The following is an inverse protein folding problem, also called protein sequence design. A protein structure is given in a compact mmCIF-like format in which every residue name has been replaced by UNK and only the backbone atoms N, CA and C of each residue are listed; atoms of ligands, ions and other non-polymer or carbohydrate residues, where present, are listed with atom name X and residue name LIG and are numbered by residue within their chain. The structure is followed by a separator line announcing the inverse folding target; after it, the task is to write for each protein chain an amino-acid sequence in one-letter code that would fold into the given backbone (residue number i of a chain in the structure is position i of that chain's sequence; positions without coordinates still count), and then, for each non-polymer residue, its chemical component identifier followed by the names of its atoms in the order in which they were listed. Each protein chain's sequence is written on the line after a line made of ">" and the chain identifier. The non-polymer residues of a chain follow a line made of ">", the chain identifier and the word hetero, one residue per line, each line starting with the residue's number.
data_IF_884048326887
#
_entry.id   IF_884048326887
#
_cell.length_a   1.000
_cell.length_b   1.000
_cell.length_c   1.000
_cell.angle_alpha   90.00
_cell.angle_beta   90.00
_cell.angle_gamma   90.00
#
_symmetry.space_group_name_H-M   'P 1'
#
loop_
_entity.id
_entity.type
_entity.pdbx_description
1 polymer ?
#
# COMPACT_ATOMS: atom_id res chain seq x y z
N UNK A 1 -17.22 6.49 -24.61
CA UNK A 1 -17.42 6.28 -23.25
C UNK A 1 -16.41 5.44 -23.14
N UNK A 2 -15.54 6.22 -22.75
CA UNK A 2 -13.98 5.36 -21.96
C UNK A 2 -14.15 5.10 -20.94
N UNK A 3 -14.15 3.73 -20.35
CA UNK A 3 -14.13 2.96 -19.22
C UNK A 3 -12.83 2.91 -18.35
N UNK A 4 -12.77 4.08 -17.48
CA UNK A 4 -11.34 4.22 -16.93
C UNK A 4 -11.09 3.37 -15.78
N UNK A 5 -12.05 2.88 -15.36
CA UNK A 5 -12.16 1.79 -14.17
C UNK A 5 -11.55 0.35 -14.47
N UNK A 6 -10.57 -0.11 -13.65
CA UNK A 6 -10.36 -1.81 -13.83
C UNK A 6 -11.11 -2.57 -13.09
N UNK A 7 -11.21 -3.77 -14.15
CA UNK A 7 -12.39 -5.16 -13.99
C UNK A 7 -10.99 -5.99 -12.98
N UNK A 8 -11.84 -6.40 -11.79
CA UNK A 8 -10.72 -7.20 -10.46
C UNK A 8 -10.70 -8.15 -11.06
N UNK A 9 -9.77 -9.06 -10.37
CA UNK A 9 -9.57 -10.09 -10.88
C UNK A 9 -9.79 -11.43 -9.96
N UNK A 10 -9.88 -13.00 -10.08
CA UNK A 10 -9.99 -13.60 -8.70
C UNK A 10 -8.13 -14.06 -8.39
N UNK A 11 -7.77 -14.06 -7.62
CA UNK A 11 -6.78 -14.49 -7.40
C UNK A 11 -6.07 -14.60 -6.13
N UNK A 12 -5.44 -15.90 -5.82
CA UNK A 12 -4.46 -15.75 -4.17
C UNK A 12 -4.09 -15.19 -3.54
N UNK A 13 -3.09 -13.95 -4.76
CA UNK A 13 -3.11 -13.28 -4.62
C UNK A 13 -3.45 -11.70 -3.31
N UNK A 14 -4.45 -11.58 -3.44
CA UNK A 14 -5.39 -11.16 -2.50
C UNK A 14 -5.14 -11.22 -1.15
N UNK A 15 -4.53 -12.40 -0.58
CA UNK A 15 -4.46 -13.06 0.75
C UNK A 15 -3.42 -12.32 1.44
N UNK A 16 -2.95 -11.60 0.64
CA UNK A 16 -0.78 -11.17 1.01
C UNK A 16 -1.59 -10.28 2.06
N UNK A 17 -1.98 -8.95 1.79
CA UNK A 17 -2.95 -7.94 2.61
C UNK A 17 -3.17 -8.44 4.31
N UNK A 18 -3.78 -9.91 3.78
CA UNK A 18 -4.66 -10.45 5.29
C UNK A 18 -3.48 -11.13 6.09
N UNK A 19 -2.19 -11.40 5.61
CA UNK A 19 -0.73 -11.37 6.12
C UNK A 19 -0.35 -10.56 7.32
N UNK A 20 -0.09 -8.96 6.44
CA UNK A 20 0.23 -7.66 6.98
C UNK A 20 -0.93 -7.63 8.20
N UNK A 21 -2.58 -7.62 7.81
CA UNK A 21 -3.47 -7.66 8.86
C UNK A 21 -3.18 -8.11 10.24
N UNK A 22 -2.86 -9.52 9.97
CA UNK A 22 -2.53 -10.43 10.79
C UNK A 22 -1.51 -9.75 11.79
N UNK A 23 -0.63 -10.09 11.10
CA UNK A 23 1.02 -9.42 12.23
C UNK A 23 0.71 -8.26 12.40
N UNK A 24 -0.17 -6.94 11.84
CA UNK A 24 -0.29 -5.75 12.43
C UNK A 24 -1.42 -5.61 13.69
N UNK A 25 -2.01 -6.52 13.63
CA UNK A 25 -3.71 -6.51 14.57
C UNK A 25 -3.46 -7.30 15.58
N UNK A 26 -3.16 -8.84 15.29
CA UNK A 26 -3.37 -9.80 15.78
C UNK A 26 -1.92 -10.18 16.84
N UNK A 27 -1.10 -10.11 16.21
CA UNK A 27 0.63 -9.96 16.92
C UNK A 27 1.03 -8.53 17.48
N UNK A 28 1.17 -7.42 16.78
CA UNK A 28 1.74 -6.20 16.99
C UNK A 28 0.55 -5.70 18.59
N UNK A 29 -0.81 -5.41 17.69
CA UNK A 29 -1.23 -4.95 18.90
C UNK A 29 -1.76 -5.45 19.64
N UNK A 30 -1.19 -6.85 20.59
CA UNK A 30 -1.60 -7.50 21.64
C UNK A 30 -0.30 -8.01 22.22
N UNK A 31 0.78 -7.05 21.88
CA UNK A 31 1.65 -7.38 22.35
C UNK A 31 1.57 -7.39 23.99
N UNK A 32 1.01 -6.03 24.18
CA UNK A 32 0.75 -5.44 25.68
C UNK A 32 -0.19 -6.91 26.59
N UNK A 33 -0.92 -7.37 25.89
CA UNK A 33 -1.18 -8.70 26.61
C UNK A 33 -0.92 -10.07 26.48
N UNK A 34 0.49 -10.03 26.06
CA UNK A 34 1.60 -11.07 26.31
C UNK A 34 2.23 -11.14 27.37
N UNK A 35 2.48 -12.48 28.53
CA UNK A 35 3.55 -12.43 29.30
C UNK A 35 4.76 -12.27 29.06
N UNK A 36 5.42 -12.52 27.99
CA UNK A 36 6.51 -12.56 27.43
C UNK A 36 7.20 -11.32 27.44
N UNK A 37 8.07 -10.90 27.91
CA UNK A 37 8.50 -9.25 27.37
C UNK A 37 9.18 -9.29 25.98
N UNK A 38 9.61 -10.39 25.23
CA UNK A 38 10.50 -9.75 23.87
C UNK A 38 9.71 -10.64 23.31
N UNK A 39 9.41 -10.46 21.77
CA UNK A 39 8.83 -11.24 20.62
C UNK A 39 9.62 -12.63 20.59
N UNK A 40 8.82 -13.69 20.55
CA UNK A 40 8.79 -14.82 20.18
C UNK A 40 7.91 -15.58 18.84
N UNK A 41 8.31 -16.03 17.58
CA UNK A 41 7.84 -16.67 16.65
C UNK A 41 7.05 -17.36 16.64
N UNK A 42 6.79 -17.87 18.11
CA UNK A 42 5.57 -18.83 18.53
C UNK A 42 4.31 -17.78 18.50
N UNK A 43 4.46 -17.12 18.66
CA UNK A 43 3.35 -15.82 18.96
C UNK A 43 2.86 -15.48 17.99
N UNK A 44 3.46 -16.13 16.78
CA UNK A 44 2.59 -16.34 15.29
C UNK A 44 1.71 -17.44 14.97
N UNK A 45 0.20 -17.62 15.65
CA UNK A 45 -0.37 -18.37 15.75
C UNK A 45 -0.77 -19.42 14.94
N UNK A 46 -0.57 -18.41 13.37
CA UNK A 46 -1.00 -18.94 12.24
C UNK A 46 0.16 -19.63 11.68
N UNK A 47 0.46 -21.08 11.67
CA UNK A 47 1.55 -21.68 11.10
C UNK A 47 2.02 -21.17 9.65
N UNK A 48 1.44 -21.12 8.81
CA UNK A 48 1.50 -20.83 7.45
C UNK A 48 2.33 -19.26 7.38
N UNK A 49 1.55 -18.43 7.96
CA UNK A 49 1.87 -17.46 8.63
C UNK A 49 3.69 -17.18 9.01
N UNK A 50 4.07 -17.92 9.94
CA UNK A 50 5.11 -18.60 11.22
C UNK A 50 5.95 -18.84 9.66
N UNK A 51 5.59 -19.81 8.95
CA UNK A 51 6.62 -20.12 7.76
C UNK A 51 6.84 -19.27 6.51
N UNK A 52 6.12 -18.34 6.35
CA UNK A 52 6.72 -17.00 5.37
C UNK A 52 7.57 -16.55 6.12
N UNK A 53 7.37 -16.08 7.57
CA UNK A 53 8.32 -15.38 8.23
C UNK A 53 9.63 -16.79 8.17
N UNK A 54 9.74 -17.33 8.86
CA UNK A 54 11.23 -18.50 8.78
C UNK A 54 11.54 -18.75 7.51
N UNK A 55 10.39 -18.38 6.36
CA UNK A 55 11.35 -19.01 4.74
C UNK A 55 12.07 -17.93 4.16
N UNK A 56 12.35 -17.20 5.15
CA UNK A 56 12.93 -15.59 4.44
C UNK A 56 14.33 -14.98 5.32
N UNK A 57 15.04 -14.21 4.40
CA UNK A 57 15.87 -13.85 5.87
C UNK A 57 15.56 -13.05 6.59
N UNK A 58 15.73 -13.56 8.16
CA UNK A 58 15.28 -12.50 9.63
C UNK A 58 15.00 -11.03 9.36
N UNK A 59 16.65 -10.22 8.75
CA UNK A 59 16.47 -8.88 8.37
C UNK A 59 14.95 -8.49 7.82
N UNK A 60 14.00 -9.48 6.76
CA UNK A 60 13.14 -8.79 6.45
C UNK A 60 11.77 -8.92 7.20
N UNK A 61 11.99 -9.68 7.77
CA UNK A 61 10.42 -9.82 8.60
C UNK A 61 10.71 -10.17 9.95
N UNK A 62 11.54 -10.70 10.38
CA UNK A 62 11.79 -11.37 11.72
C UNK A 62 11.69 -10.27 12.88
N UNK A 63 13.26 -9.56 12.41
CA UNK A 63 13.97 -8.61 13.15
C UNK A 63 13.00 -7.28 13.27
N UNK A 64 12.39 -6.41 12.16
CA UNK A 64 11.42 -5.92 12.13
C UNK A 64 9.73 -5.96 13.10
N UNK A 65 9.84 -7.42 12.90
CA UNK A 65 8.82 -7.88 13.88
C UNK A 65 8.87 -7.47 15.38
N UNK A 66 10.16 -8.01 15.55
CA UNK A 66 10.66 -8.50 16.97
C UNK A 66 10.87 -7.26 17.40
N UNK A 67 11.46 -6.23 16.75
CA UNK A 67 11.68 -4.45 17.00
C UNK A 67 10.05 -3.75 17.51
N UNK A 68 9.45 -4.16 16.05
CA UNK A 68 7.98 -3.56 16.64
C UNK A 68 6.87 -4.32 17.58
N UNK A 69 7.27 -5.50 18.45
CA UNK A 69 6.73 -6.06 19.17
C UNK A 69 7.21 -5.33 20.65
N UNK A 70 8.50 -5.38 20.87
CA UNK A 70 8.94 -4.65 21.96
C UNK A 70 8.73 -3.31 22.13
N UNK A 71 9.22 -2.73 21.17
CA UNK A 71 8.74 -1.31 21.22
C UNK A 71 7.00 -0.80 21.46
N UNK A 72 5.86 -1.71 20.69
CA UNK A 72 4.58 -1.15 20.51
C UNK A 72 4.39 -1.83 22.50
N UNK A 73 5.04 -1.99 23.32
CA UNK A 73 4.69 -2.24 24.69
C UNK A 73 4.66 -1.55 25.48
N UNK A 74 5.87 -0.61 24.58
CA UNK A 74 5.57 1.43 25.64
C UNK A 74 5.08 2.10 25.22
N UNK A 75 3.87 2.14 23.66
CA UNK A 75 3.24 3.34 23.42
C UNK A 75 2.04 3.20 24.73
N UNK A 76 1.81 4.58 24.52
CA UNK A 76 0.58 5.59 25.04
C UNK A 76 -1.00 5.09 24.56
N UNK A 77 -2.00 4.78 25.32
CA UNK A 77 -3.20 4.38 24.87
C UNK A 77 -3.61 5.13 23.39
N UNK A 78 -2.90 6.32 23.63
CA UNK A 78 -3.33 7.20 22.31
C UNK A 78 -2.58 7.15 21.09
N UNK A 79 -1.53 6.69 21.28
CA UNK A 79 -0.87 6.15 20.48
C UNK A 79 -1.22 4.73 19.45
N UNK A 80 -1.31 3.88 20.66
CA UNK A 80 -1.53 2.40 19.88
C UNK A 80 -3.30 2.95 19.37
N UNK A 81 -4.18 3.57 19.53
CA UNK A 81 -5.57 3.84 18.82
C UNK A 81 -5.12 5.00 17.81
N UNK A 82 -3.94 5.62 17.19
CA UNK A 82 -3.46 6.09 16.20
C UNK A 82 -2.70 4.94 14.94
N UNK A 83 -2.06 4.24 15.62
CA UNK A 83 -1.54 3.03 14.93
C UNK A 83 -2.90 2.02 14.49
N UNK A 84 -3.90 1.54 15.34
CA UNK A 84 -4.86 0.74 14.77
C UNK A 84 -5.53 1.48 14.00
N UNK A 85 -5.92 2.69 14.50
CA UNK A 85 -6.40 3.78 13.38
C UNK A 85 -5.81 3.69 11.81
N UNK A 86 -4.47 3.58 11.81
CA UNK A 86 -3.67 3.95 10.79
C UNK A 86 -4.28 2.79 9.97
N UNK A 87 -3.56 1.22 10.75
CA UNK A 87 -4.08 0.16 9.96
C UNK A 87 -5.03 -0.47 9.52
N UNK A 88 -5.75 0.15 10.34
CA UNK A 88 -7.44 -0.09 9.55
C UNK A 88 -8.10 0.59 8.33
N UNK A 89 -8.12 2.03 8.85
CA UNK A 89 -8.40 2.99 8.15
C UNK A 89 -7.72 3.08 6.11
N UNK A 90 -6.30 2.66 6.45
CA UNK A 90 -5.16 2.89 5.38
C UNK A 90 -5.20 1.96 4.19
N UNK A 91 -5.83 0.49 4.36
CA UNK A 91 -6.54 -0.50 4.04
C UNK A 91 -7.98 -0.60 2.86
N UNK A 92 -8.37 0.80 3.35
CA UNK A 92 -9.83 0.74 2.61
C UNK A 92 -9.77 2.05 1.41
N UNK A 93 -8.77 1.10 0.68
CA UNK A 93 -8.78 2.26 -0.60
C UNK A 93 -9.94 2.94 -1.29
N UNK A 94 -10.83 2.37 -1.17
CA UNK A 94 -12.09 2.58 -2.21
C UNK A 94 -12.73 3.98 -0.91
N UNK A 95 -13.23 3.25 0.18
CA UNK A 95 -13.71 4.58 1.47
C UNK A 95 -13.04 5.74 1.61
N UNK A 96 -11.96 5.76 1.42
CA UNK A 96 -10.42 7.39 1.54
C UNK A 96 -10.66 7.76 0.40
N UNK A 97 -11.02 7.11 -0.78
CA UNK A 97 -11.29 7.76 -2.04
C UNK A 97 -13.14 8.28 -2.25
N UNK A 98 -13.68 7.75 -1.59
CA UNK A 98 -15.06 7.79 -0.83
C UNK A 98 -14.91 9.35 -0.09
N UNK A 99 -13.89 9.71 0.35
CA UNK A 99 -14.09 10.48 1.52
C UNK A 99 -14.81 9.98 3.22
N UNK A 100 -15.32 8.73 3.05
CA UNK A 100 -15.93 7.77 4.03
C UNK A 100 -15.04 7.78 5.05
N UNK A 101 -13.67 7.60 5.16
CA UNK A 101 -12.69 7.77 5.96
C UNK A 101 -11.77 8.63 5.92
N UNK A 102 -11.22 8.75 7.48
CA UNK A 102 -9.50 9.76 7.25
C UNK A 102 -8.62 8.82 7.38
N UNK A 103 -7.92 9.24 6.24
CA UNK A 103 -6.32 8.54 6.05
C UNK A 103 -5.85 8.58 7.36
N UNK A 104 -4.62 8.29 8.01
CA UNK A 104 -3.21 8.28 8.93
C UNK A 104 -2.34 8.26 7.75
N UNK A 105 -1.44 9.84 7.39
CA UNK A 105 0.11 9.20 7.20
C UNK A 105 0.88 8.76 7.70
N UNK A 106 1.97 8.24 7.41
CA UNK A 106 2.91 8.11 8.10
C UNK A 106 3.69 8.77 8.86
N UNK A 107 3.77 10.30 8.29
CA UNK A 107 4.35 11.11 9.37
C UNK A 107 3.63 11.65 10.51
N UNK A 108 2.27 11.57 10.02
CA UNK A 108 1.08 11.63 11.18
C UNK A 108 1.74 10.73 13.06
N UNK A 109 1.72 9.23 11.89
CA UNK A 109 2.13 8.42 12.90
C UNK A 109 3.41 8.37 13.54
N UNK A 110 4.43 8.48 13.03
CA UNK A 110 5.47 9.09 13.80
C UNK A 110 5.77 10.59 14.73
N UNK A 111 5.36 11.60 14.31
CA UNK A 111 5.30 12.52 14.89
C UNK A 111 4.25 12.36 16.50
N UNK A 112 3.26 11.36 16.49
CA UNK A 112 2.67 11.21 17.49
C UNK A 112 3.37 10.22 18.24
N UNK A 113 3.95 9.18 17.55
CA UNK A 113 4.91 8.52 18.86
C UNK A 113 6.40 9.00 18.85
N UNK A 114 6.84 10.44 18.53
CA UNK A 114 7.78 10.49 18.59
C UNK A 114 9.26 10.14 18.58
N UNK A 115 10.33 10.72 18.80
CA UNK A 115 11.80 10.50 19.11
C UNK A 115 11.81 8.81 19.58
N UNK A 116 11.03 9.19 20.66
CA UNK A 116 11.25 7.91 21.75
C UNK A 116 11.03 6.41 21.26
N UNK A 117 10.70 6.09 19.97
CA UNK A 117 9.72 5.43 19.15
C UNK A 117 10.11 5.12 17.91
N UNK A 118 11.27 6.51 17.55
CA UNK A 118 11.61 5.86 15.98
C UNK A 118 12.03 4.30 15.80
N UNK A 119 12.32 3.68 16.51
CA UNK A 119 12.68 2.21 16.03
C UNK A 119 11.24 1.45 15.71
N UNK A 120 10.10 1.79 16.59
CA UNK A 120 8.56 1.25 16.09
C UNK A 120 9.01 1.76 14.23
N UNK A 121 8.76 2.65 14.52
CA UNK A 121 8.43 3.94 13.14
C UNK A 121 9.06 2.95 11.72
N UNK A 122 10.77 2.76 12.11
CA UNK A 122 11.44 2.23 11.18
C UNK A 122 11.40 0.69 11.01
N UNK A 123 10.62 0.11 11.88
CA UNK A 123 10.24 -1.20 11.66
C UNK A 123 9.12 -1.25 10.91
N UNK A 124 8.20 -0.85 10.88
CA UNK A 124 6.90 -1.03 10.43
C UNK A 124 7.54 -0.51 9.11
N UNK A 125 8.42 0.31 8.61
CA UNK A 125 8.26 0.52 7.22
C UNK A 125 8.93 -0.41 6.80
N UNK A 126 10.33 -0.95 7.25
CA UNK A 126 10.99 -2.01 6.83
C UNK A 126 10.14 -3.40 6.49
N UNK A 127 9.40 -3.52 7.65
CA UNK A 127 8.49 -4.76 7.39
C UNK A 127 7.40 -4.83 6.35
N UNK A 128 7.04 -3.42 6.10
CA UNK A 128 6.35 -3.30 5.13
C UNK A 128 6.72 -3.49 3.58
N UNK A 129 7.95 -2.62 3.91
CA UNK A 129 8.79 -2.27 2.43
C UNK A 129 9.43 -3.98 1.83
N UNK A 130 9.81 -4.87 2.88
CA UNK A 130 10.53 -6.10 2.83
C UNK A 130 9.87 -6.87 2.22
N UNK A 131 8.46 -6.89 2.56
CA UNK A 131 7.12 -7.76 1.88
C UNK A 131 7.44 -7.31 0.19
N UNK A 132 7.43 -6.33 -0.08
CA UNK A 132 6.77 -5.84 -1.47
C UNK A 132 8.34 -6.20 -2.18
N UNK A 133 9.20 -5.71 -1.54
CA UNK A 133 10.57 -5.43 -2.46
C UNK A 133 11.10 -6.85 -2.43
N UNK A 134 10.99 -7.49 -1.51
CA UNK A 134 12.26 -8.79 -1.06
C UNK A 134 11.55 -9.82 -1.19
N UNK A 135 10.12 -10.26 -0.49
CA UNK A 135 9.86 -11.42 -0.28
C UNK A 135 8.95 -11.57 -1.12
N UNK A 136 8.07 -10.94 -2.03
CA UNK A 136 6.93 -11.52 -2.56
C UNK A 136 7.40 -12.48 -3.59
N UNK A 137 8.46 -12.27 -4.12
CA UNK A 137 8.90 -13.04 -5.33
C UNK A 137 10.08 -14.04 -4.80
N UNK A 138 9.85 -14.22 -3.87
CA UNK A 138 10.83 -15.77 -3.11
C UNK A 138 9.62 -16.55 -2.76
N UNK A 139 10.16 -17.80 -2.59
CA UNK A 139 9.46 -19.34 -2.41
C UNK A 139 8.29 -19.48 -1.72
N UNK A 140 8.60 -19.18 -0.86
CA UNK A 140 7.27 -19.05 0.68
C UNK A 140 6.04 -18.29 0.34
N UNK A 141 6.86 -17.24 -0.30
CA UNK A 141 5.42 -16.35 -0.42
C UNK A 141 4.87 -16.77 -1.73
N UNK A 142 5.43 -16.65 -2.83
CA UNK A 142 4.24 -17.09 -4.14
C UNK A 142 4.18 -18.16 -3.84
N UNK A 143 4.73 -19.26 -3.07
CA UNK A 143 3.47 -21.08 -3.06
C UNK A 143 2.36 -20.67 -2.40
N UNK A 144 2.64 -19.77 -1.10
CA UNK A 144 1.46 -19.52 -0.42
C UNK A 144 0.45 -18.55 -1.45
N UNK A 145 0.46 -17.77 -2.24
CA UNK A 145 -0.02 -16.26 -2.37
C UNK A 145 -0.65 -16.40 -3.97
N UNK A 146 0.91 -17.02 -4.72
CA UNK A 146 0.54 -16.74 -5.82
C UNK A 146 1.47 -16.03 -6.72
N UNK A 147 2.25 -16.07 -7.58
CA UNK A 147 2.71 -14.79 -8.04
C UNK A 147 2.68 -13.54 -8.59
N UNK A 148 3.15 -12.56 -8.19
CA UNK A 148 2.67 -11.39 -8.27
C UNK A 148 2.68 -11.07 -9.55
N UNK A 149 3.68 -11.52 -10.48
CA UNK A 149 4.02 -11.54 -12.07
C UNK A 149 2.55 -12.20 -12.70
N UNK A 150 1.93 -13.17 -12.47
CA UNK A 150 0.90 -13.86 -12.93
C UNK A 150 0.08 -12.84 -12.70
N UNK A 151 -0.57 -12.25 -11.10
CA UNK A 151 -1.53 -11.43 -10.85
C UNK A 151 -1.11 -10.01 -11.65
N UNK A 152 -0.25 -9.57 -12.15
CA UNK A 152 0.08 -8.51 -13.10
C UNK A 152 -0.79 -8.69 -14.17
N UNK A 153 0.21 -10.15 -14.95
CA UNK A 153 -0.28 -10.00 -16.48
C UNK A 153 -1.75 -10.30 -16.56
N UNK A 154 -2.18 -11.46 -15.88
CA UNK A 154 -3.82 -11.34 -15.87
C UNK A 154 -4.59 -10.11 -15.70
N UNK A 155 -4.15 -9.26 -14.90
CA UNK A 155 -4.96 -8.04 -14.38
C UNK A 155 -4.57 -6.91 -15.51
N UNK A 156 -3.36 -7.02 -16.33
CA UNK A 156 -3.19 -6.10 -17.76
C UNK A 156 -4.28 -6.95 -18.69
N UNK A 157 -3.89 -7.71 -18.56
CA UNK A 157 -4.97 -8.96 -20.19
C UNK A 157 -6.42 -8.37 -20.08
N UNK A 158 -7.09 -8.06 -18.46
CA UNK A 158 -8.50 -7.71 -18.72
C UNK A 158 -8.26 -6.57 -18.98
N UNK A 159 -7.68 -5.61 -18.47
CA UNK A 159 -7.45 -4.08 -18.71
C UNK A 159 -6.39 -3.59 -19.38
N UNK A 160 -6.68 -3.58 -21.22
CA UNK A 160 -6.05 -3.18 -21.84
C UNK A 160 -5.67 -1.60 -22.04
N UNK A 161 -5.97 -0.57 -21.27
CA UNK A 161 -5.89 0.88 -21.08
C UNK A 161 -5.40 1.39 -19.79
N UNK A 162 -4.57 1.97 -19.48
CA UNK A 162 -4.58 2.92 -18.61
C UNK A 162 -5.29 4.25 -17.82
N UNK A 163 -5.50 3.22 -16.51
CA UNK A 163 -6.86 4.30 -15.93
C UNK A 163 -6.41 5.60 -15.71
N UNK A 164 -5.18 6.16 -15.72
CA UNK A 164 -4.77 7.43 -15.37
C UNK A 164 -4.94 8.17 -16.60
N UNK A 165 -5.22 8.00 -17.74
CA UNK A 165 -4.40 8.79 -19.25
C UNK A 165 -5.05 8.37 -20.03
N UNK A 166 -5.94 6.69 -19.94
CA UNK A 166 -7.19 6.29 -20.77
C UNK A 166 -5.94 5.91 -22.07
N UNK A 167 -5.03 5.96 -22.22
CA UNK A 167 -4.46 5.28 -23.24
C UNK A 167 -4.05 3.76 -23.39
N UNK A 168 -3.82 3.11 -24.10
CA UNK A 168 -3.91 1.97 -24.58
C UNK A 168 -2.42 1.72 -23.96
N UNK A 169 -2.28 0.64 -23.27
CA UNK A 169 -1.00 0.12 -22.29
C UNK A 169 0.04 -0.74 -23.39
N UNK A 170 0.80 -0.50 -23.70
CA UNK A 170 1.80 -1.35 -25.34
C UNK A 170 1.44 -2.75 -23.78
N UNK A 171 0.71 -3.44 -24.32
CA UNK A 171 1.09 -5.00 -23.03
C UNK A 171 2.62 -5.41 -23.73
N UNK A 172 3.47 -5.69 -22.89
CA UNK A 172 4.75 -5.87 -23.52
C UNK A 172 4.99 -7.01 -25.17
N UNK A 173 5.68 -6.08 -25.69
CA UNK A 173 5.87 -7.42 -26.77
C UNK A 173 6.60 -8.38 -26.12
N UNK A 174 6.35 -9.11 -26.89
CA UNK A 174 7.33 -10.88 -26.67
C UNK A 174 8.61 -10.27 -26.69
N UNK A 175 8.93 -9.48 -27.00
CA UNK A 175 10.52 -8.77 -26.97
C UNK A 175 10.67 -8.34 -25.67
N UNK A 176 10.23 -7.73 -24.67
CA UNK A 176 10.53 -7.09 -23.31
C UNK A 176 9.70 -7.78 -22.18
N UNK A 177 11.20 -8.76 -21.82
CA UNK A 177 10.31 -9.44 -20.29
C UNK A 177 10.43 -8.57 -18.95
N UNK A 178 10.46 -7.73 -19.26
CA UNK A 178 10.44 -6.57 -18.68
C UNK A 178 9.20 -6.26 -18.12
N UNK A 179 8.22 -6.80 -17.04
CA UNK A 179 6.84 -5.92 -16.80
C UNK A 179 7.58 -4.72 -16.02
N UNK A 180 6.24 -3.72 -16.65
CA UNK A 180 6.42 -2.59 -15.81
C UNK A 180 5.88 -2.91 -14.02
N UNK A 181 5.98 -1.89 -13.47
CA UNK A 181 5.85 -2.22 -12.08
C UNK A 181 4.42 -1.74 -11.76
N UNK A 182 4.12 -2.52 -10.81
CA UNK A 182 2.70 -1.45 -9.87
C UNK A 182 2.79 -0.54 -9.50
N UNK A 183 2.20 0.69 -9.76
CA UNK A 183 1.73 1.59 -9.16
C UNK A 183 1.13 1.79 -8.20
N UNK A 184 1.53 1.92 -7.12
CA UNK A 184 0.80 2.35 -5.40
C UNK A 184 -0.10 3.09 -5.59
N UNK A 185 -1.16 3.17 -5.90
CA UNK A 185 -2.18 4.73 -6.04
C UNK A 185 -2.29 5.41 -4.94
N UNK A 186 -2.31 4.96 -3.47
CA UNK A 186 -1.97 5.51 -2.62
C UNK A 186 -0.45 5.10 -2.51
N UNK A 187 0.64 6.33 -2.41
CA UNK A 187 2.05 6.27 -2.43
C UNK A 187 2.52 5.53 -1.00
N UNK A 188 3.22 4.08 -1.27
CA UNK A 188 3.43 3.49 0.22
C UNK A 188 4.36 4.20 1.15
N UNK A 189 5.12 5.18 0.85
CA UNK A 189 6.14 5.86 1.84
C UNK A 189 5.00 6.77 3.07
N UNK A 190 3.46 7.31 2.16
CA UNK A 190 2.72 7.93 3.40
C UNK A 190 1.87 6.80 3.34
N UNK A 191 1.70 5.73 3.52
CA UNK A 191 0.81 4.55 3.60
C UNK A 191 1.38 3.12 3.17
N UNK A 192 2.49 2.85 4.66
CA UNK A 192 3.15 1.50 3.85
C UNK A 192 2.18 0.61 4.27
N UNK A 193 0.87 0.03 5.07
CA UNK A 193 0.13 -0.58 5.47
C UNK A 193 -0.03 -0.82 4.41
N UNK A 194 -0.03 -0.77 3.29
CA UNK A 194 -1.10 -0.92 2.21
C UNK A 194 -0.41 -1.21 0.74
N UNK A 195 1.15 -1.34 1.32
CA UNK A 195 2.35 -1.80 0.15
C UNK A 195 1.73 -2.86 -0.75
N UNK A 196 1.44 -3.78 -0.05
CA UNK A 196 0.73 -5.23 -0.93
C UNK A 196 -0.55 -5.25 -0.92
N UNK A 197 -1.14 -4.35 -0.44
CA UNK A 197 -2.87 -4.10 -0.89
C UNK A 197 -3.05 -4.00 -2.30
N UNK A 198 -3.94 -5.28 -2.93
CA UNK A 198 -3.96 -5.23 -4.13
C UNK A 198 -5.15 -4.41 -4.78
N UNK A 199 -6.07 -3.70 -3.89
CA UNK A 199 -7.14 -2.72 -4.03
C UNK A 199 -6.07 -1.20 -4.28
N UNK A 200 -4.62 -1.23 -4.05
CA UNK A 200 -3.76 -0.63 -4.16
C UNK A 200 -2.82 -0.71 -5.13
N UNK A 201 -2.63 -1.62 -5.94
CA UNK A 201 -1.44 -2.02 -6.69
C UNK A 201 -2.56 -1.92 -8.04
N UNK A 202 -2.14 -0.70 -9.03
CA UNK A 202 -2.71 -0.55 -9.96
C UNK A 202 -1.96 -0.12 -11.44
N UNK A 203 -1.12 -1.02 -12.19
CA UNK A 203 -1.47 -0.98 -13.43
C UNK A 203 -1.36 -0.23 -14.18
N UNK A 204 -0.27 1.00 -14.11
CA UNK A 204 -0.72 2.10 -15.15
C UNK A 204 0.55 2.13 -16.05
N UNK A 205 0.29 3.16 -17.16
CA UNK A 205 1.64 3.36 -18.13
C UNK A 205 2.64 3.74 -17.21
N UNK A 206 3.90 3.53 -17.31
CA UNK A 206 5.26 4.32 -17.25
C UNK A 206 5.24 5.67 -16.87
N UNK A 207 5.10 6.37 -18.04
CA UNK A 207 4.81 7.89 -18.15
C UNK A 207 4.01 8.52 -16.87
N UNK A 208 2.52 7.62 -16.07
CA UNK A 208 1.43 8.06 -14.98
C UNK A 208 2.12 7.64 -14.37
N UNK A 209 3.08 6.89 -14.04
CA UNK A 209 3.37 5.82 -12.78
C UNK A 209 5.15 6.92 -12.57
N UNK A 210 5.42 7.31 -13.44
CA UNK A 210 6.79 8.04 -12.95
C UNK A 210 6.97 9.32 -12.96
N UNK A 211 6.30 9.99 -14.02
CA UNK A 211 6.39 11.82 -14.31
C UNK A 211 4.93 12.34 -13.69
N UNK A 212 3.98 11.74 -14.25
CA UNK A 212 2.60 12.81 -13.57
C UNK A 212 2.35 12.25 -12.62
N UNK A 213 2.30 10.95 -11.80
CA UNK A 213 1.61 10.48 -10.13
C UNK A 213 2.84 10.82 -9.65
N UNK A 214 4.11 10.08 -9.58
CA UNK A 214 5.53 9.72 -9.03
C UNK A 214 4.42 9.49 -7.61
N UNK A 215 5.23 10.24 -6.30
CA UNK A 215 4.45 10.48 -5.21
C UNK A 215 3.22 11.09 -4.49
N UNK A 216 2.47 11.57 -5.44
CA UNK A 216 1.72 12.71 -5.37
C UNK A 216 0.66 11.62 -4.31
N UNK A 217 0.58 12.46 -3.20
CA UNK A 217 -1.23 11.76 -3.14
C UNK A 217 -1.97 12.32 -3.55
N UNK A 218 -3.39 11.10 -4.41
CA UNK A 218 -4.60 11.56 -4.98
C UNK A 218 -5.15 12.35 -3.51
N UNK A 219 -5.58 11.77 -2.08
CA UNK A 219 -5.95 11.96 -1.70
C UNK A 219 -6.16 13.30 -0.84
N UNK A 220 -5.36 13.94 -0.96
CA UNK A 220 -4.88 15.46 -0.42
C UNK A 220 -4.43 16.75 -1.68
N UNK A 221 -5.05 17.43 -2.12
CA UNK A 221 -4.57 19.24 -2.40
C UNK A 221 -3.68 20.10 -2.32
N UNK A 222 -2.58 20.23 -2.57
CA UNK A 222 -1.56 20.73 -1.61
C UNK A 222 -2.21 22.34 -2.23
N UNK A 223 -2.75 22.87 -1.61
CA UNK A 223 -3.59 24.40 -1.69
C UNK A 223 -2.27 24.98 -1.01
N UNK A 224 -1.52 26.35 -2.08
CA UNK A 224 -0.88 26.96 -1.29
C UNK A 224 -0.68 27.63 -0.20
N UNK A 225 0.25 28.90 -0.40
CA UNK A 225 1.43 28.90 1.41
C UNK A 225 0.25 28.78 2.20
N UNK A 226 -0.91 28.93 2.30
CA UNK A 226 -1.86 28.81 3.88
C UNK A 226 -1.99 26.98 4.54
N UNK A 227 -1.50 25.78 3.58
CA UNK A 227 -0.67 24.56 4.24
C UNK A 227 -2.37 23.96 5.06
N UNK A 228 -3.48 24.02 4.73
CA UNK A 228 -4.50 23.03 5.02
C UNK A 228 -5.06 21.97 4.07
N UNK A 229 -4.08 20.58 4.46
CA UNK A 229 -4.85 19.94 3.34
C UNK A 229 -5.76 19.49 3.22
N UNK A 230 -6.90 19.55 2.71
CA UNK A 230 -8.50 18.66 2.59
C UNK A 230 -8.23 17.60 2.15
N UNK A 231 -8.94 16.66 2.48
CA UNK A 231 -9.25 15.13 1.80
C UNK A 231 -9.96 15.65 0.79
N UNK A 232 -10.00 14.83 -0.44
CA UNK A 232 -10.45 14.84 -1.66
C UNK A 232 -11.53 13.92 -2.14
N UNK A 233 -12.37 13.67 -2.31
CA UNK A 233 -12.95 12.99 -3.29
C UNK A 233 -12.80 12.40 -4.38
N UNK A 234 -11.45 11.30 -4.71
CA UNK A 234 -10.82 11.22 -5.41
C UNK A 234 -11.46 10.00 -6.42
N UNK A 235 -10.93 9.90 -7.76
CA UNK A 235 -11.29 8.51 -8.67
C UNK A 235 -10.68 6.91 -7.97
N UNK A 236 -11.21 5.71 -7.71
CA UNK A 236 -11.17 4.34 -7.18
C UNK A 236 -10.87 3.84 -8.58
N UNK A 237 -10.04 3.35 -8.80
CA UNK A 237 -9.25 2.32 -10.08
C UNK A 237 -10.21 1.12 -10.52
N UNK A 238 -10.71 0.96 -9.20
CA UNK A 238 -11.28 -0.56 -9.07
C UNK A 238 -12.69 -0.30 -9.13
N UNK A 239 -13.35 0.99 -8.91
CA UNK A 239 -14.77 1.29 -9.04
C UNK A 239 -15.45 0.57 -10.01
N UNK A 240 -16.52 0.20 -9.88
CA UNK A 240 -17.42 -0.33 -10.91
C UNK A 240 -18.69 0.74 -11.16
N UNK A 241 -18.59 1.93 -10.89
CA UNK A 241 -19.22 3.12 -10.86
C UNK A 241 -18.83 3.96 -12.19
N UNK A 242 -19.24 4.38 -13.38
CA UNK A 242 -19.22 5.18 -14.46
C UNK A 242 -19.06 6.59 -14.04
N UNK A 243 -17.73 6.78 -13.65
CA UNK A 243 -17.63 8.27 -13.73
C UNK A 243 -17.58 9.21 -14.77
N UNK A 244 -18.39 10.29 -14.96
CA UNK A 244 -18.67 11.39 -16.08
C UNK A 244 -17.16 12.46 -15.86
N UNK A 245 -15.86 11.58 -16.75
CA UNK A 245 -15.00 13.09 -16.75
C UNK A 245 -14.87 13.85 -17.80
N UNK A 246 -15.59 15.15 -17.35
CA UNK A 246 -15.37 16.17 -17.93
C UNK A 246 -14.10 16.54 -18.05
N UNK A 247 -13.30 16.75 -19.64
CA UNK A 247 -11.92 17.08 -19.70
C UNK A 247 -12.06 18.81 -19.80
N UNK A 248 -11.60 19.62 -19.55
CA UNK A 248 -11.60 21.32 -19.81
C UNK A 248 -9.89 21.37 -19.76
N UNK A 249 -9.92 21.52 -21.34
CA UNK A 249 -8.53 22.14 -21.63
C UNK A 249 -8.87 23.57 -21.41
N UNK A 250 -7.91 24.10 -20.65
CA UNK A 250 -7.51 25.24 -20.35
C UNK A 250 -6.03 25.93 -21.15
N UNK A 251 -6.32 26.06 -22.61
CA UNK A 251 -5.36 26.61 -23.12
C UNK A 251 -5.18 28.29 -22.88
N UNK A 252 -3.79 28.54 -21.75
CA UNK A 252 -3.43 29.71 -21.73
C UNK A 252 -2.39 30.06 -23.04
N UNK A 253 -2.77 31.13 -24.20
CA UNK A 253 -2.27 31.22 -24.76
C UNK A 253 -1.01 32.32 -24.02
N UNK A 254 0.56 31.03 -24.80
CA UNK A 254 1.64 31.77 -23.93
C UNK A 254 1.74 32.97 -24.74
N UNK A 255 1.60 34.38 -24.55
CA UNK A 255 2.06 35.24 -25.42
C UNK A 255 3.92 35.36 -25.43
N UNK A 256 4.03 35.02 -26.52
CA UNK A 256 4.82 35.26 -27.64
C UNK A 256 5.57 36.87 -27.48
N UNK A 257 6.62 37.44 -26.77
CA UNK A 257 7.04 38.16 -27.18
C UNK A 257 8.15 38.35 -28.35
#
# INVERSE_FOLDING_TARGET
>A
MVQLSYHPIKSKFHRIQSFVNYIMLEVVLNARKMQNEHFDITMVRVERYRKLIEGVDNRYLLDPLSTMYDEFRTLSPWQIRLFRKAVYCNNKIKDLCECKLKPVHYSELENAVGEGHRLFIAAIRQFCYSIYNDCIRRAPFYHEFGKIDDYYRNLVNRNTTCVMCGVPKRILSALDDKMSAFDHYLPRDLYPFNSVNTANLVPTCDNCNTKYKGVKDPLFEVKGDYGRNCQLQCFYPFSIRYYDIKVSSHFRPSCVR
#
